data_IF_301820083061
#
_entry.id   IF_301820083061
#
_cell.length_a   1.000
_cell.length_b   1.000
_cell.length_c   1.000
_cell.angle_alpha   90.00
_cell.angle_beta   90.00
_cell.angle_gamma   90.00
#
_symmetry.space_group_name_H-M   'P 1'
#
loop_
_entity.id
_entity.type
_entity.pdbx_description
1 polymer ?
#
# COMPACT_ATOMS: atom_id res chain seq x y z
N UNK A 1 -2.63 -10.65 -0.71
CA UNK A 1 -2.25 -9.49 0.04
C UNK A 1 -1.23 -10.41 1.54
N UNK A 2 -0.95 -11.52 1.53
CA UNK A 2 -0.53 -12.18 2.64
C UNK A 2 0.60 -11.61 3.66
N UNK A 3 1.35 -11.26 2.05
CA UNK A 3 2.84 -10.66 2.88
C UNK A 3 3.56 -9.55 3.59
N UNK A 4 1.98 -8.36 3.39
CA UNK A 4 2.04 -7.22 3.72
C UNK A 4 1.02 -6.93 5.30
N UNK A 5 0.58 -8.23 5.47
CA UNK A 5 -0.97 -8.32 6.50
C UNK A 5 -0.38 -8.16 7.83
N UNK A 6 -1.22 -7.67 8.71
CA UNK A 6 -0.53 -7.28 10.05
C UNK A 6 0.18 -8.25 10.97
N UNK A 7 -0.38 -9.88 10.22
CA UNK A 7 0.34 -10.53 10.94
C UNK A 7 1.40 -11.65 10.22
N UNK A 8 1.43 -11.08 9.09
CA UNK A 8 2.70 -11.52 8.17
C UNK A 8 4.22 -11.52 9.14
N UNK A 9 4.94 -12.51 8.54
CA UNK A 9 5.93 -13.38 9.46
C UNK A 9 7.15 -13.10 8.19
N UNK A 10 6.68 -12.73 7.14
CA UNK A 10 7.83 -11.90 6.32
C UNK A 10 8.75 -10.86 6.51
N UNK A 11 9.91 -11.39 6.81
CA UNK A 11 11.08 -10.52 7.01
C UNK A 11 11.18 -9.55 6.00
N UNK A 12 11.79 -8.06 6.42
CA UNK A 12 12.00 -7.32 5.69
C UNK A 12 11.25 -6.45 4.77
N UNK A 13 10.20 -6.51 5.35
CA UNK A 13 8.91 -6.29 4.60
C UNK A 13 8.26 -5.03 5.48
N UNK A 14 7.52 -4.32 5.02
CA UNK A 14 6.45 -3.48 5.51
C UNK A 14 5.08 -3.66 5.77
N UNK A 15 4.46 -3.87 7.07
CA UNK A 15 3.05 -4.82 7.34
C UNK A 15 2.09 -3.26 8.19
N UNK A 16 0.55 -3.64 7.72
CA UNK A 16 -0.59 -2.93 8.00
C UNK A 16 -0.59 -3.11 9.66
N UNK A 17 -1.10 -1.76 9.79
CA UNK A 17 -1.74 -2.11 10.92
C UNK A 17 -2.78 -3.49 11.36
N UNK A 18 -2.89 -3.44 12.64
CA UNK A 18 -4.31 -4.65 12.78
C UNK A 18 -5.82 -4.31 12.59
N UNK A 19 -5.52 -3.07 12.58
CA UNK A 19 -6.75 -2.01 12.80
C UNK A 19 -7.31 -1.55 11.40
N UNK A 20 -5.86 -1.87 10.74
CA UNK A 20 -5.83 -0.77 9.00
C UNK A 20 -7.15 -1.42 8.01
N UNK A 21 -8.07 -0.99 7.66
CA UNK A 21 -8.72 -1.87 6.86
C UNK A 21 -8.09 -0.96 5.44
N UNK A 22 -7.53 -2.64 4.65
CA UNK A 22 -6.54 -2.53 3.85
C UNK A 22 -7.49 -2.13 2.65
N UNK A 23 -8.80 -2.78 2.29
CA UNK A 23 -9.72 -2.80 0.82
C UNK A 23 -9.99 -1.65 1.12
N UNK A 24 -10.66 -0.93 2.03
CA UNK A 24 -10.74 0.50 2.10
C UNK A 24 -9.87 1.15 1.53
N UNK A 25 -8.57 0.97 2.21
CA UNK A 25 -7.20 1.52 1.81
C UNK A 25 -6.61 1.78 0.60
N UNK A 26 -6.98 0.78 -0.12
CA UNK A 26 -7.36 0.07 -1.47
C UNK A 26 -8.08 1.46 -2.24
N UNK A 27 -9.60 0.78 -1.88
CA UNK A 27 -10.40 2.23 -2.74
C UNK A 27 -9.77 3.50 -2.60
N UNK A 28 -9.65 4.08 -1.66
CA UNK A 28 -9.16 5.23 -1.22
C UNK A 28 -7.88 5.92 -1.72
N UNK A 29 -6.76 4.72 -2.31
CA UNK A 29 -5.90 5.57 -3.09
C UNK A 29 -6.49 5.29 -4.68
N UNK A 30 -7.48 4.27 -5.11
CA UNK A 30 -7.77 4.22 -6.46
C UNK A 30 -8.99 5.45 -7.06
N UNK A 31 -9.10 5.81 -5.82
CA UNK A 31 -10.28 7.02 -6.22
C UNK A 31 -9.92 8.28 -5.56
N UNK A 32 -9.23 8.57 -4.61
CA UNK A 32 -8.54 10.12 -4.31
C UNK A 32 -8.01 10.60 -5.43
N UNK A 33 -7.89 12.33 -5.85
CA UNK A 33 -7.80 13.04 -6.22
C UNK A 33 -6.10 13.29 -6.02
N UNK A 34 -5.84 13.20 -4.52
CA UNK A 34 -4.78 13.76 -3.94
C UNK A 34 -3.91 12.54 -4.16
N UNK A 35 -4.04 10.94 -5.11
CA UNK A 35 -2.99 9.97 -5.48
C UNK A 35 -2.24 10.17 -6.25
N UNK A 36 -0.91 10.40 -5.54
CA UNK A 36 0.39 10.09 -6.83
C UNK A 36 0.79 9.00 -7.74
N UNK A 37 0.02 8.67 -8.71
CA UNK A 37 0.10 8.26 -9.98
C UNK A 37 1.50 8.04 -10.68
N UNK A 38 2.45 7.01 -10.44
CA UNK A 38 4.10 7.04 -11.49
C UNK A 38 3.94 5.91 -12.18
N UNK A 39 4.28 5.57 -13.27
CA UNK A 39 4.36 4.97 -14.22
C UNK A 39 5.31 3.45 -13.47
N UNK A 40 5.37 2.39 -13.97
CA UNK A 40 6.51 1.08 -13.62
C UNK A 40 6.06 0.39 -14.40
N UNK A 41 7.29 -0.20 -14.80
CA UNK A 41 7.39 -1.64 -15.42
C UNK A 41 6.54 -2.10 -16.19
N UNK A 42 6.62 -2.81 -17.68
CA UNK A 42 5.05 -4.18 -18.09
C UNK A 42 3.88 -3.27 -18.49
N UNK A 43 4.07 -1.57 -18.41
CA UNK A 43 2.32 -0.76 -18.21
C UNK A 43 2.09 -0.86 -16.85
N UNK A 44 2.64 -1.64 -15.98
CA UNK A 44 2.08 -1.19 -14.49
C UNK A 44 1.99 0.31 -14.27
N UNK A 45 1.07 0.59 -12.71
CA UNK A 45 1.24 1.89 -12.29
C UNK A 45 1.55 1.90 -10.79
N UNK A 46 2.36 2.40 -10.01
CA UNK A 46 2.35 2.62 -8.76
C UNK A 46 0.82 3.53 -8.27
N UNK A 47 0.36 3.68 -7.46
CA UNK A 47 -0.40 4.70 -6.87
C UNK A 47 -0.41 4.73 -5.34
N UNK A 48 -0.03 5.96 -5.20
CA UNK A 48 0.23 6.17 -3.81
C UNK A 48 -0.68 7.31 -2.93
N UNK A 49 -1.05 6.98 -2.14
CA UNK A 49 -1.88 8.27 -1.27
C UNK A 49 -1.33 7.97 0.44
N UNK A 50 -1.62 9.19 0.68
CA UNK A 50 -0.62 9.27 2.24
C UNK A 50 -1.76 9.62 3.06
N UNK A 51 -1.88 8.87 4.56
CA UNK A 51 -3.07 9.17 5.08
C UNK A 51 -2.53 9.91 6.45
N UNK A 52 -3.44 10.88 7.40
CA UNK A 52 -2.81 11.63 8.36
C UNK A 52 -2.21 10.96 9.62
N UNK A 53 -2.84 9.39 9.28
CA UNK A 53 -2.59 8.58 10.56
C UNK A 53 -1.76 7.54 10.36
N UNK A 54 -0.34 7.10 10.56
CA UNK A 54 -0.09 5.79 10.57
C UNK A 54 -0.84 4.52 10.37
N UNK A 55 -0.66 4.03 9.20
CA UNK A 55 -1.13 2.90 8.28
C UNK A 55 -0.85 1.11 8.81
N UNK A 56 0.64 1.66 9.26
CA UNK A 56 1.24 0.36 9.03
C UNK A 56 2.87 0.76 10.21
N UNK A 57 3.92 -0.11 9.88
CA UNK A 57 5.52 -0.06 10.46
C UNK A 57 5.95 -0.35 9.00
N UNK A 58 7.28 0.15 8.56
CA UNK A 58 8.33 -0.38 8.02
C UNK A 58 8.58 -1.58 8.62
N UNK A 59 9.94 -2.52 7.44
CA UNK A 59 10.93 -3.28 8.48
C UNK A 59 11.61 -2.70 9.84
N UNK A 60 11.70 -1.48 9.88
CA UNK A 60 12.94 -1.50 10.92
C UNK A 60 11.26 -1.16 12.46
N UNK A 61 10.42 -1.05 12.04
CA UNK A 61 9.12 -1.09 13.09
C UNK A 61 8.85 0.58 12.68
N UNK A 62 9.23 1.56 11.87
CA UNK A 62 9.66 2.86 12.06
C UNK A 62 7.98 3.12 11.70
N UNK A 63 6.96 3.63 12.16
CA UNK A 63 5.55 4.10 11.47
C UNK A 63 5.41 4.44 10.27
N UNK A 64 4.40 3.94 9.05
CA UNK A 64 4.39 4.84 7.97
C UNK A 64 2.85 5.20 7.39
N UNK A 65 2.85 6.27 6.96
CA UNK A 65 1.45 6.73 6.49
C UNK A 65 1.21 6.74 4.80
N UNK A 66 2.18 5.97 4.19
CA UNK A 66 1.58 6.13 3.03
C UNK A 66 1.45 4.47 2.66
N UNK A 67 0.26 4.02 1.47
CA UNK A 67 -0.29 2.98 1.31
C UNK A 67 0.32 3.24 -0.42
N UNK A 68 0.64 1.76 -0.95
CA UNK A 68 1.54 1.96 -2.11
C UNK A 68 -0.19 0.98 -2.77
N UNK A 69 -0.18 0.86 -3.82
CA UNK A 69 -1.30 0.13 -4.86
C UNK A 69 -0.24 -0.22 -6.36
N UNK A 70 -0.21 -1.40 -6.46
CA UNK A 70 0.19 -1.77 -8.02
C UNK A 70 -0.84 -2.20 -9.04
N UNK A 71 -1.18 -1.35 -9.96
CA UNK A 71 -2.57 -1.82 -10.33
C UNK A 71 -1.76 -2.40 -11.71
N UNK A 72 -2.11 -3.33 -12.71
CA UNK A 72 -1.79 -3.67 -13.92
C UNK A 72 -2.20 -2.97 -15.39
N UNK A 73 -1.78 -3.25 -16.30
CA UNK A 73 -1.97 -2.76 -17.45
C UNK A 73 -3.60 -2.48 -17.61
N UNK A 74 -4.37 -3.51 -16.76
CA UNK A 74 -5.69 -3.94 -16.98
C UNK A 74 -6.67 -3.14 -15.98
N UNK A 75 -6.28 -2.57 -15.05
CA UNK A 75 -6.52 -2.16 -13.97
C UNK A 75 -7.10 -2.83 -12.76
N UNK A 76 -6.17 -4.27 -12.76
CA UNK A 76 -6.55 -4.86 -11.69
C UNK A 76 -5.49 -4.16 -10.41
N UNK A 77 -6.04 -4.74 -9.34
CA UNK A 77 -4.67 -4.41 -8.21
C UNK A 77 -4.34 -6.05 -7.85
N UNK A 78 -2.71 -5.51 -8.04
CA UNK A 78 -2.05 -6.90 -7.89
C UNK A 78 -1.45 -6.68 -6.68
N UNK A 79 -1.16 -6.09 -5.67
CA UNK A 79 -0.58 -5.87 -4.50
C UNK A 79 -0.60 -4.51 -3.82
N UNK A 80 -1.09 -4.37 -2.91
CA UNK A 80 -1.02 -3.32 -1.72
C UNK A 80 0.18 -3.02 -0.79
N UNK A 81 0.77 -2.48 0.05
CA UNK A 81 1.88 -2.49 0.77
C UNK A 81 2.05 -0.75 1.40
N UNK A 82 2.20 -1.16 2.47
CA UNK A 82 2.77 0.05 3.33
C UNK A 82 4.13 0.52 2.74
N UNK A 83 4.47 1.93 2.36
CA UNK A 83 5.42 2.59 1.83
C UNK A 83 6.36 3.44 2.79
N UNK A 84 7.57 3.25 3.11
CA UNK A 84 8.25 4.29 3.59
C UNK A 84 8.19 5.21 3.16
#
# INVERSE_FOLDING_TARGET
MENHGPNSTVPNKSKFNNNFDIKKGINKALTSQDSKVTPSTNGRKLIEYTYKNAIGKNSNGKPVNTIRVVVDKFGNVITAYPRK
#
